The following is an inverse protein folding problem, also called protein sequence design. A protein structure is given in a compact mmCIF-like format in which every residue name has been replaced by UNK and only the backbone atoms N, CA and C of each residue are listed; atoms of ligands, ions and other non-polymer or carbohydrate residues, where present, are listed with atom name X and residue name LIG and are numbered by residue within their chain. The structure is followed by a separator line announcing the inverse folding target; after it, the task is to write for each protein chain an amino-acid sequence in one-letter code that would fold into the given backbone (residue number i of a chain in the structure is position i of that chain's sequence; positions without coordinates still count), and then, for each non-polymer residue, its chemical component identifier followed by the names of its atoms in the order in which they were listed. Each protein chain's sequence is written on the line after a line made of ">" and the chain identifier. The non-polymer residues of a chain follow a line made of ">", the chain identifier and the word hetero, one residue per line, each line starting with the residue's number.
data_IF_611977176946
#
_entry.id   IF_611977176946
#
_cell.length_a   1.000
_cell.length_b   1.000
_cell.length_c   1.000
_cell.angle_alpha   90.00
_cell.angle_beta   90.00
_cell.angle_gamma   90.00
#
_symmetry.space_group_name_H-M   'P 1'
#
loop_
_entity.id
_entity.type
_entity.pdbx_description
1 polymer ?
#
# COMPACT_ATOMS: atom_id res chain seq x y z
N UNK A 1 -13.22 -1.55 -5.45
CA UNK A 1 -11.95 -1.45 -5.89
C UNK A 1 -10.68 -1.61 -4.81
N UNK A 2 -10.91 -0.65 -3.84
CA UNK A 2 -10.41 -0.48 -2.25
C UNK A 2 -10.16 -2.17 -1.75
N UNK A 3 -11.21 -2.99 -1.77
CA UNK A 3 -11.24 -4.43 -0.98
C UNK A 3 -9.82 -5.26 -1.91
N UNK A 4 -9.51 -4.71 -3.12
CA UNK A 4 -8.94 -5.98 -4.21
C UNK A 4 -7.47 -5.27 -3.49
N UNK A 5 -7.33 -4.03 -3.71
CA UNK A 5 -6.17 -2.97 -3.54
C UNK A 5 -5.47 -3.64 -1.81
N UNK A 6 -6.71 -3.29 -1.15
CA UNK A 6 -6.01 -3.75 0.25
C UNK A 6 -5.90 -5.36 0.53
N UNK A 7 -6.64 -6.26 -0.06
CA UNK A 7 -5.92 -7.47 -0.13
C UNK A 7 -4.72 -7.78 -0.38
N UNK A 8 -4.56 -7.17 -1.89
CA UNK A 8 -3.39 -7.06 -2.38
C UNK A 8 -2.00 -6.77 -1.79
N UNK A 9 -2.22 -5.68 -1.04
CA UNK A 9 -1.01 -5.09 -0.03
C UNK A 9 -1.12 -6.08 1.27
N UNK A 10 -2.24 -6.33 1.83
CA UNK A 10 -1.82 -6.92 3.00
C UNK A 10 -1.33 -8.62 2.35
N UNK A 11 -1.55 -9.29 1.10
CA UNK A 11 -0.49 -10.19 0.56
C UNK A 11 1.45 -9.46 0.43
N UNK A 12 1.45 -8.67 0.20
CA UNK A 12 3.21 -7.92 -0.10
C UNK A 12 3.24 -7.87 0.89
N UNK A 13 2.33 -6.84 1.69
CA UNK A 13 3.39 -6.90 2.84
C UNK A 13 3.83 -8.34 3.84
N UNK A 14 2.70 -9.93 3.94
CA UNK A 14 3.16 -11.16 4.19
C UNK A 14 4.82 -11.34 3.04
N UNK A 15 4.52 -11.35 2.52
CA UNK A 15 5.65 -11.42 1.14
C UNK A 15 7.13 -10.84 1.77
N UNK A 16 6.73 -9.24 1.57
CA UNK A 16 7.96 -8.65 2.06
C UNK A 16 8.80 -9.42 3.81
N UNK A 17 7.30 -10.00 4.55
CA UNK A 17 8.23 -10.14 5.70
C UNK A 17 8.78 -11.66 5.85
N UNK A 18 8.51 -12.57 4.52
CA UNK A 18 9.08 -13.70 4.82
C UNK A 18 10.54 -13.27 4.07
N UNK A 19 10.60 -12.33 2.83
CA UNK A 19 11.93 -12.49 2.27
C UNK A 19 12.35 -11.52 3.33
N UNK A 20 12.37 -11.06 4.37
CA UNK A 20 13.43 -10.23 5.54
C UNK A 20 14.03 -11.54 6.17
N UNK A 21 12.99 -12.37 6.65
CA UNK A 21 13.33 -13.15 7.18
C UNK A 21 14.28 -14.51 6.61
N UNK A 22 14.12 -14.65 5.52
CA UNK A 22 14.74 -15.50 4.79
C UNK A 22 16.32 -14.70 4.43
N UNK A 23 16.68 -13.40 4.01
CA UNK A 23 17.18 -12.39 3.80
C UNK A 23 18.06 -12.58 5.20
N UNK A 24 17.95 -12.90 6.41
CA UNK A 24 18.65 -12.84 7.39
C UNK A 24 19.79 -14.19 7.35
N UNK A 25 18.96 -15.31 6.91
CA UNK A 25 19.14 -16.63 7.09
C UNK A 25 20.16 -16.93 6.20
N UNK A 26 19.86 -16.26 5.14
CA UNK A 26 20.47 -16.38 3.45
C UNK A 26 21.82 -15.45 3.39
N UNK A 27 21.74 -14.36 4.20
CA UNK A 27 22.90 -13.51 3.53
C UNK A 27 22.51 -12.42 2.44
N UNK A 28 21.20 -11.89 2.76
CA UNK A 28 20.60 -11.22 1.78
C UNK A 28 20.67 -11.59 0.23
N UNK A 29 21.04 -12.73 0.11
CA UNK A 29 20.27 -13.35 -1.06
C UNK A 29 19.54 -13.43 -1.99
N UNK A 30 18.53 -12.67 -1.50
CA UNK A 30 17.05 -12.78 -2.05
C UNK A 30 16.80 -10.73 -2.17
N UNK A 31 17.46 -10.09 -1.69
CA UNK A 31 17.47 -9.12 -1.07
C UNK A 31 16.78 -8.26 -2.67
N UNK A 32 17.08 -8.56 -3.50
CA UNK A 32 16.06 -7.75 -5.07
C UNK A 32 14.76 -8.33 -4.80
N UNK A 33 14.57 -9.43 -4.45
CA UNK A 33 13.00 -9.72 -4.28
C UNK A 33 12.49 -8.85 -3.32
N UNK A 34 13.01 -8.49 -2.13
CA UNK A 34 12.47 -8.08 -0.99
C UNK A 34 12.01 -6.16 -1.45
N UNK A 35 13.38 -5.73 -2.22
CA UNK A 35 13.10 -4.47 -2.70
C UNK A 35 12.19 -4.44 -3.74
N UNK A 36 12.24 -5.16 -4.68
CA UNK A 36 10.71 -5.08 -5.83
C UNK A 36 9.85 -5.86 -5.06
N UNK A 37 9.48 -6.11 -3.83
CA UNK A 37 7.71 -5.96 -3.24
C UNK A 37 7.80 -5.28 -2.28
N UNK A 38 9.01 -3.93 -2.22
CA UNK A 38 8.74 -3.06 -1.30
C UNK A 38 8.40 -1.67 -2.63
N UNK A 39 8.95 -1.75 -3.56
CA UNK A 39 8.80 -0.72 -4.78
C UNK A 39 6.85 -0.81 -4.64
N UNK A 40 6.67 -2.23 -5.10
CA UNK A 40 4.93 -3.07 -5.56
C UNK A 40 3.92 -1.65 -3.89
N UNK A 41 4.34 -2.10 -2.73
CA UNK A 41 4.04 -1.83 -1.52
C UNK A 41 3.86 0.26 -1.89
N UNK A 42 4.44 0.72 -2.43
CA UNK A 42 4.73 1.89 -2.40
C UNK A 42 3.50 2.50 -3.17
N UNK A 43 4.27 1.87 -4.50
CA UNK A 43 3.13 2.02 -5.69
C UNK A 43 1.57 2.18 -5.19
N UNK A 44 1.40 0.75 -4.83
CA UNK A 44 0.20 0.80 -4.64
C UNK A 44 -0.36 1.46 -3.34
N UNK A 45 0.58 1.86 -2.07
CA UNK A 45 0.01 3.04 -0.93
C UNK A 45 -0.35 4.17 -1.48
N UNK A 46 0.25 4.71 -2.71
CA UNK A 46 0.25 5.93 -3.85
C UNK A 46 -1.16 6.02 -3.81
N UNK A 47 -1.67 4.89 -4.75
CA UNK A 47 -2.69 4.54 -5.81
C UNK A 47 -3.69 4.75 -4.48
N UNK A 48 -3.94 4.00 -3.27
CA UNK A 48 -4.79 4.04 -2.36
C UNK A 48 -5.09 5.28 -1.80
N UNK A 49 -3.95 6.21 -1.44
CA UNK A 49 -4.04 6.99 -0.88
C UNK A 49 -4.47 8.90 -1.68
N UNK A 50 -4.44 8.35 -3.47
CA UNK A 50 -4.41 9.37 -4.37
C UNK A 50 -7.12 9.16 -4.25
N UNK A 51 -6.90 7.59 -4.02
CA UNK A 51 -8.25 7.22 -4.30
C UNK A 51 -9.07 7.69 -3.37
N UNK A 52 -8.54 7.54 -1.86
CA UNK A 52 -9.35 8.22 -0.76
C UNK A 52 -9.37 9.37 -0.57
N UNK A 53 -8.05 10.18 -0.70
CA UNK A 53 -7.87 11.93 -0.76
C UNK A 53 -8.62 12.52 -1.35
N UNK A 54 -8.61 12.59 -2.56
CA UNK A 54 -9.83 13.22 -3.77
C UNK A 54 -11.17 13.25 -3.18
N UNK A 55 -11.51 11.74 -3.14
CA UNK A 55 -12.78 11.59 -2.25
C UNK A 55 -13.26 12.06 -0.67
N UNK A 56 -12.45 12.01 0.03
CA UNK A 56 -12.47 12.88 1.22
C UNK A 56 -12.29 14.16 1.35
N UNK A 57 -11.65 14.52 0.68
CA UNK A 57 -11.43 15.91 0.08
C UNK A 57 -13.13 16.64 -0.54
N UNK A 58 -13.36 15.95 -1.55
CA UNK A 58 -14.44 16.19 -2.32
C UNK A 58 -16.16 16.06 -1.20
N UNK A 59 -16.08 15.15 -0.45
CA UNK A 59 -16.51 15.06 0.75
C UNK A 59 -16.77 15.85 1.86
N UNK A 60 -15.95 16.66 2.10
CA UNK A 60 -15.65 17.98 3.42
C UNK A 60 -16.01 18.78 2.26
N UNK A 61 -15.91 19.36 1.69
CA UNK A 61 -16.43 20.48 0.60
C UNK A 61 -18.01 20.12 0.71
N UNK A 62 -18.82 18.93 -0.07
CA UNK A 62 -20.25 18.88 0.12
C UNK A 62 -20.36 18.98 1.56
N UNK A 63 -19.86 18.52 2.54
CA UNK A 63 -20.63 19.08 3.65
C UNK A 63 -20.52 20.13 4.67
N UNK A 64 -19.56 20.66 4.12
CA UNK A 64 -19.37 22.92 4.26
C UNK A 64 -20.33 23.38 3.13
N UNK A 65 -20.70 22.54 2.22
CA UNK A 65 -21.51 23.70 1.31
C UNK A 65 -23.27 23.10 1.91
N UNK A 66 -23.34 22.24 2.51
CA UNK A 66 -24.86 21.97 3.04
C UNK A 66 -25.39 22.29 4.41
N UNK A 67 -24.53 22.77 4.93
CA UNK A 67 -24.57 23.49 6.73
C UNK A 67 -24.82 25.05 6.50
N UNK A 68 -24.52 25.36 4.67
CA UNK A 68 -25.31 27.01 4.54
C UNK A 68 -26.63 27.25 4.39
#
# INVERSE_FOLDING_TARGET
>A
MEERLNNKLKYLYSMAEKYNQLNQKSHNKYDWRLNGINEQIEALENLQNNITGEWDEAYEEDLKESNI
#
